data_IF_431025513304
#
_entry.id   IF_431025513304
#
_cell.length_a   1.000
_cell.length_b   1.000
_cell.length_c   1.000
_cell.angle_alpha   90.00
_cell.angle_beta   90.00
_cell.angle_gamma   90.00
#
_symmetry.space_group_name_H-M   'P 1'
#
loop_
_entity.id
_entity.type
_entity.pdbx_description
1 polymer ?
#
# COMPACT_ATOMS: atom_id res chain seq x y z
N UNK A 1 -32.65 -24.10 19.60
CA UNK A 1 -31.40 -23.03 19.40
C UNK A 1 -30.83 -22.79 20.99
N UNK A 2 -29.87 -23.86 20.89
CA UNK A 2 -28.87 -23.38 21.87
C UNK A 2 -28.08 -25.05 21.97
N UNK A 3 -27.36 -25.35 20.90
CA UNK A 3 -26.66 -26.12 20.68
C UNK A 3 -24.99 -26.37 19.94
N UNK A 4 -24.46 -25.16 18.89
CA UNK A 4 -23.85 -25.06 18.57
C UNK A 4 -22.51 -24.14 19.06
N UNK A 5 -23.44 -23.63 19.85
CA UNK A 5 -22.33 -22.55 20.50
C UNK A 5 -21.53 -22.81 21.84
N UNK A 6 -22.10 -23.60 22.44
CA UNK A 6 -21.94 -24.37 23.61
C UNK A 6 -20.18 -25.20 23.08
N UNK A 7 -20.51 -25.93 22.10
CA UNK A 7 -19.34 -27.08 21.78
C UNK A 7 -17.91 -25.99 21.34
N UNK A 8 -18.57 -24.63 20.64
CA UNK A 8 -17.14 -24.02 20.15
C UNK A 8 -16.32 -23.26 21.22
N UNK A 9 -16.95 -23.22 22.69
CA UNK A 9 -16.04 -22.34 23.46
C UNK A 9 -15.70 -23.85 24.89
N UNK A 10 -15.76 -25.16 24.56
CA UNK A 10 -15.21 -26.15 25.32
C UNK A 10 -13.62 -26.66 24.47
N UNK A 11 -13.53 -26.26 23.06
CA UNK A 11 -12.50 -26.74 22.59
C UNK A 11 -11.06 -25.82 22.62
N UNK A 12 -11.86 -24.49 23.57
CA UNK A 12 -10.29 -23.27 23.53
C UNK A 12 -9.90 -23.57 25.24
N UNK A 13 -10.04 -24.73 25.63
CA UNK A 13 -9.46 -24.72 27.51
C UNK A 13 -8.72 -25.59 27.45
N UNK A 14 -8.10 -26.62 26.57
CA UNK A 14 -7.06 -27.37 26.76
C UNK A 14 -5.84 -27.02 25.60
N UNK A 15 -5.07 -26.39 25.98
CA UNK A 15 -3.59 -25.95 25.59
C UNK A 15 -3.28 -24.44 26.06
N UNK A 16 -3.51 -24.11 26.94
CA UNK A 16 -2.53 -23.01 27.55
C UNK A 16 -1.97 -23.28 28.27
N UNK A 17 -0.79 -23.53 27.56
CA UNK A 17 0.99 -23.19 28.01
C UNK A 17 1.69 -22.58 27.23
N UNK A 18 2.35 -21.57 27.56
CA UNK A 18 3.55 -21.26 26.39
C UNK A 18 2.79 -20.18 25.36
N UNK A 19 2.14 -19.25 25.02
CA UNK A 19 2.20 -18.79 24.49
C UNK A 19 2.24 -17.04 24.76
N UNK A 20 2.84 -15.87 24.41
CA UNK A 20 2.35 -14.98 24.85
C UNK A 20 1.13 -13.96 23.45
N UNK A 21 0.57 -13.18 24.56
CA UNK A 21 -0.52 -12.86 23.64
C UNK A 21 -0.46 -11.70 22.67
N UNK A 22 -0.97 -12.02 21.14
CA UNK A 22 -1.47 -10.46 20.89
C UNK A 22 -2.71 -10.50 19.93
N UNK A 23 -3.92 -10.76 20.23
CA UNK A 23 -5.35 -11.08 19.81
C UNK A 23 -5.19 -9.51 18.87
N UNK A 24 -6.03 -9.30 17.34
CA UNK A 24 -6.51 -8.86 16.55
C UNK A 24 -8.07 -9.26 15.98
N UNK A 25 -9.10 -8.54 16.70
CA UNK A 25 -10.42 -8.96 16.10
C UNK A 25 -10.31 -8.26 15.21
N UNK A 26 -10.93 -9.08 13.84
CA UNK A 26 -11.25 -8.38 12.47
C UNK A 26 -13.14 -8.35 12.76
N UNK A 27 -13.58 -7.08 12.68
CA UNK A 27 -15.23 -6.66 12.78
C UNK A 27 -15.06 -6.58 11.15
N UNK A 28 -15.91 -7.27 10.55
CA UNK A 28 -16.03 -6.68 9.16
C UNK A 28 -17.24 -5.77 8.90
N UNK A 29 -16.89 -4.53 8.00
CA UNK A 29 -17.24 -3.42 8.50
C UNK A 29 -17.94 -3.18 6.74
N UNK A 30 -18.22 -4.22 5.98
CA UNK A 30 -18.74 -4.39 4.99
C UNK A 30 -20.12 -4.24 4.38
N UNK A 31 -21.19 -4.31 5.74
CA UNK A 31 -22.44 -4.18 5.72
C UNK A 31 -23.53 -3.36 5.91
N UNK A 32 -22.63 -2.29 6.78
CA UNK A 32 -23.25 -1.49 6.89
C UNK A 32 -23.43 -0.04 6.16
N UNK A 33 -22.39 0.29 5.00
CA UNK A 33 -22.09 0.99 4.13
C UNK A 33 -23.35 1.01 2.92
N UNK A 34 -23.83 -0.43 2.50
CA UNK A 34 -24.97 -0.75 1.73
C UNK A 34 -26.42 -0.55 2.50
N UNK A 35 -26.33 -0.47 3.63
CA UNK A 35 -28.04 0.23 4.21
C UNK A 35 -27.60 1.25 4.46
N UNK A 36 -26.85 2.43 4.43
CA UNK A 36 -27.09 3.59 4.32
C UNK A 36 -27.55 3.89 2.87
N UNK A 37 -27.31 3.58 1.86
CA UNK A 37 -27.81 3.95 0.40
C UNK A 37 -28.94 3.51 -0.08
N UNK A 38 -29.58 2.75 0.81
CA UNK A 38 -31.07 2.05 0.21
C UNK A 38 -31.85 3.19 1.17
N UNK A 39 -31.59 3.71 2.23
CA UNK A 39 -32.40 4.52 3.10
C UNK A 39 -32.57 6.21 2.15
N UNK A 40 -31.36 6.41 1.43
CA UNK A 40 -31.10 7.13 1.02
C UNK A 40 -32.30 7.15 -0.78
N UNK A 41 -32.16 6.42 -1.15
CA UNK A 41 -33.04 5.90 -2.66
C UNK A 41 -34.70 6.57 -2.21
N UNK A 42 -35.37 5.65 -0.50
CA UNK A 42 -36.64 5.70 -0.65
C UNK A 42 -37.58 7.04 -0.22
N UNK A 43 -36.77 8.32 0.19
CA UNK A 43 -37.35 9.30 0.67
C UNK A 43 -38.04 10.19 -0.65
N UNK A 44 -38.02 10.05 -1.71
CA UNK A 44 -38.02 10.75 -2.87
C UNK A 44 -39.59 11.17 -3.80
N UNK A 45 -40.79 10.85 -2.72
CA UNK A 45 -41.91 11.21 -3.32
C UNK A 45 -43.15 11.68 -2.13
N UNK A 46 -42.47 13.00 -2.03
CA UNK A 46 -44.19 13.32 -1.32
C UNK A 46 -44.18 15.15 -1.95
N UNK A 47 -45.11 15.89 -1.95
CA UNK A 47 -44.81 17.10 -2.53
C UNK A 47 -44.98 17.82 -0.37
N UNK A 48 -43.60 18.66 -0.95
CA UNK A 48 -43.51 19.34 0.51
C UNK A 48 -44.31 21.02 -0.04
N UNK A 49 -44.52 21.12 1.07
CA UNK A 49 -45.65 22.72 0.85
C UNK A 49 -44.37 23.70 1.44
N UNK A 50 -44.61 24.76 1.07
CA UNK A 50 -43.66 25.64 0.64
C UNK A 50 -43.43 26.53 2.28
N UNK A 51 -42.84 26.15 2.85
CA UNK A 51 -42.06 26.71 4.65
C UNK A 51 -41.06 27.58 4.08
N UNK A 52 -40.75 28.58 5.55
CA UNK A 52 -39.96 29.64 5.23
C UNK A 52 -38.21 28.48 5.61
N UNK A 53 -37.46 29.26 3.87
CA UNK A 53 -36.19 28.70 3.82
C UNK A 53 -35.14 29.19 4.56
N UNK A 54 -35.14 27.79 5.23
CA UNK A 54 -33.99 28.08 6.84
C UNK A 54 -32.63 27.81 5.95
N UNK A 55 -31.60 28.96 6.81
CA UNK A 55 -30.14 29.08 6.48
C UNK A 55 -29.53 28.13 6.56
N UNK A 56 -30.09 26.71 6.89
CA UNK A 56 -29.10 25.47 7.53
C UNK A 56 -29.07 25.07 5.96
N UNK A 57 -29.80 24.84 5.15
CA UNK A 57 -28.98 24.63 3.16
C UNK A 57 -27.48 25.30 3.33
N UNK A 58 -27.57 26.48 3.44
CA UNK A 58 -26.25 27.12 2.73
C UNK A 58 -25.23 26.59 3.93
N UNK A 59 -25.08 26.67 4.99
CA UNK A 59 -24.17 25.48 6.23
C UNK A 59 -24.30 24.58 5.60
N UNK A 60 -25.21 23.27 5.77
CA UNK A 60 -24.96 22.01 5.29
C UNK A 60 -24.52 21.81 3.87
N UNK A 61 -24.58 22.53 2.81
CA UNK A 61 -24.10 23.01 1.45
C UNK A 61 -22.14 23.15 1.91
N UNK A 62 -22.04 24.18 2.34
CA UNK A 62 -20.79 24.26 2.39
C UNK A 62 -20.13 23.30 3.47
N UNK A 63 -20.50 22.71 4.25
CA UNK A 63 -20.44 21.31 5.21
C UNK A 63 -20.05 20.37 4.16
N UNK A 64 -21.06 19.71 2.91
CA UNK A 64 -20.55 18.98 2.77
C UNK A 64 -19.93 19.22 1.39
N UNK A 65 -19.31 20.23 0.68
CA UNK A 65 -18.68 20.80 -0.10
C UNK A 65 -16.81 20.94 0.75
N UNK A 66 -17.05 20.49 2.18
CA UNK A 66 -15.76 20.76 2.68
C UNK A 66 -15.34 19.14 2.95
N UNK A 67 -16.35 18.37 3.27
CA UNK A 67 -16.47 17.08 2.99
C UNK A 67 -16.06 15.93 1.54
N UNK A 68 -16.53 16.99 1.00
CA UNK A 68 -15.25 17.07 -0.51
C UNK A 68 -14.40 17.44 -0.38
N UNK A 69 -13.83 17.22 0.49
CA UNK A 69 -12.35 17.57 0.44
C UNK A 69 -11.84 16.78 -0.83
N UNK A 70 -11.09 17.88 -1.88
CA UNK A 70 -10.63 17.45 -2.82
C UNK A 70 -9.98 16.63 -3.06
N UNK A 71 -10.64 15.45 -4.07
CA UNK A 71 -10.00 14.55 -4.17
C UNK A 71 -8.91 14.53 -5.04
N UNK A 72 -7.84 14.31 -4.93
CA UNK A 72 -6.59 14.70 -5.02
C UNK A 72 -6.04 13.41 -6.06
N UNK A 73 -5.20 14.04 -7.11
CA UNK A 73 -4.42 12.65 -7.66
C UNK A 73 -3.24 11.48 -7.05
N UNK A 74 -2.96 12.17 -5.70
CA UNK A 74 -2.92 10.93 -5.43
C UNK A 74 -3.72 9.95 -4.86
N UNK A 75 -5.01 10.44 -4.19
CA UNK A 75 -5.88 9.31 -3.73
C UNK A 75 -6.65 8.46 -5.29
N UNK A 76 -5.81 9.10 -6.55
CA UNK A 76 -6.60 8.17 -7.74
C UNK A 76 -5.01 7.59 -7.55
N UNK A 77 -4.11 7.55 -7.32
CA UNK A 77 -3.04 6.64 -7.99
C UNK A 77 -3.15 5.52 -6.32
N UNK A 78 -3.24 5.88 -5.29
CA UNK A 78 -3.50 5.54 -4.04
C UNK A 78 -4.91 4.20 -4.60
N UNK A 79 -6.14 4.53 -5.28
CA UNK A 79 -6.89 3.49 -6.00
C UNK A 79 -6.76 2.94 -7.02
N UNK A 80 -5.67 3.23 -7.78
CA UNK A 80 -5.33 2.57 -9.04
C UNK A 80 -4.15 1.32 -8.50
N UNK A 81 -3.22 1.95 -7.44
CA UNK A 81 -2.40 0.94 -6.85
C UNK A 81 -2.95 -0.23 -5.88
N UNK A 82 -4.11 0.00 -5.34
CA UNK A 82 -5.26 -0.99 -4.68
C UNK A 82 -5.79 -1.99 -5.92
N UNK A 83 -6.17 -1.21 -7.08
CA UNK A 83 -6.96 -2.33 -8.10
C UNK A 83 -5.47 -2.81 -8.50
N UNK A 84 -4.28 -2.61 -8.92
CA UNK A 84 -3.62 -3.14 -9.76
C UNK A 84 -2.99 -4.98 -8.49
N UNK A 85 -2.69 -4.66 -7.46
CA UNK A 85 -2.89 -5.14 -6.47
C UNK A 85 -3.65 -6.58 -6.39
N UNK A 86 -4.86 -6.50 -7.05
CA UNK A 86 -5.91 -7.58 -6.94
C UNK A 86 -5.93 -7.74 -8.69
N UNK A 87 -5.28 -6.62 -9.51
CA UNK A 87 -4.99 -7.75 -11.10
C UNK A 87 -4.31 -8.69 -11.50
N UNK A 88 -3.04 -8.83 -10.51
CA UNK A 88 -2.23 -9.88 -10.78
C UNK A 88 -2.79 -11.02 -11.18
N UNK A 89 -4.04 -11.86 -11.33
CA UNK A 89 -4.11 -13.04 -11.26
C UNK A 89 -3.75 -14.01 -10.20
N UNK A 90 -3.83 -13.13 -8.83
CA UNK A 90 -2.97 -14.25 -7.66
C UNK A 90 -3.91 -13.50 -6.46
N UNK A 91 -4.53 -14.38 -5.63
CA UNK A 91 -5.03 -14.18 -4.31
C UNK A 91 -3.93 -13.68 -3.71
N UNK A 92 -4.44 -12.78 -2.59
CA UNK A 92 -3.35 -12.40 -2.06
C UNK A 92 -4.14 -12.33 -0.79
N UNK A 93 -2.97 -13.68 -0.05
CA UNK A 93 -3.48 -14.33 1.67
C UNK A 93 -3.56 -12.91 2.58
N UNK A 94 -4.24 -13.61 3.75
CA UNK A 94 -4.44 -12.14 5.14
C UNK A 94 -3.21 -11.46 5.05
N UNK A 95 -1.74 -12.32 5.72
CA UNK A 95 -0.49 -11.75 5.76
C UNK A 95 -0.39 -10.63 4.29
N UNK A 96 -0.61 -11.20 2.90
CA UNK A 96 0.65 -10.50 2.20
C UNK A 96 -0.54 -9.01 2.43
N UNK A 97 -2.07 -9.29 2.51
CA UNK A 97 -2.52 -7.83 2.69
C UNK A 97 -1.95 -7.43 3.88
N UNK A 98 -1.78 -7.62 5.01
CA UNK A 98 -1.01 -6.59 5.98
C UNK A 98 -0.16 -6.08 5.53
N UNK A 99 0.87 -6.91 5.21
CA UNK A 99 2.31 -6.41 4.40
C UNK A 99 1.81 -5.15 3.74
N UNK A 100 0.65 -5.68 2.24
CA UNK A 100 0.24 -4.37 1.85
C UNK A 100 -0.23 -3.08 2.21
N UNK A 101 -1.02 -3.18 3.40
CA UNK A 101 -1.52 -2.02 4.09
C UNK A 101 -0.02 -1.25 4.70
N UNK A 102 1.09 -1.99 5.40
CA UNK A 102 2.15 -1.13 6.07
C UNK A 102 3.16 -0.57 5.17
N UNK A 103 2.83 -1.26 3.89
CA UNK A 103 3.87 -0.76 2.44
C UNK A 103 3.21 0.42 2.11
N UNK A 104 1.95 0.57 2.33
CA UNK A 104 0.92 1.66 1.70
C UNK A 104 0.83 3.13 2.65
N UNK A 105 0.84 2.51 4.26
CA UNK A 105 1.26 3.70 5.09
C UNK A 105 2.18 4.22 4.91
N UNK A 106 3.32 3.66 4.26
CA UNK A 106 4.75 4.64 4.33
C UNK A 106 5.18 4.72 3.13
N UNK A 107 4.29 4.75 2.14
CA UNK A 107 4.27 5.32 0.75
C UNK A 107 3.71 6.24 0.30
N UNK A 108 2.37 6.75 1.21
CA UNK A 108 1.79 7.55 1.11
C UNK A 108 2.20 8.88 0.85
N UNK A 109 3.47 9.73 2.05
CA UNK A 109 3.99 10.47 1.15
C UNK A 109 4.77 10.76 0.01
N UNK A 110 4.93 9.47 -0.07
CA UNK A 110 5.62 9.25 -1.94
C UNK A 110 4.79 9.44 -3.07
N UNK A 111 3.37 9.05 -2.87
CA UNK A 111 2.30 8.97 -3.78
C UNK A 111 1.65 10.05 -3.72
N UNK A 112 1.35 10.41 -2.88
CA UNK A 112 0.92 12.27 -2.98
C UNK A 112 1.77 13.19 -3.50
N UNK A 113 3.35 12.68 -2.91
CA UNK A 113 4.09 13.64 -2.89
C UNK A 113 4.15 14.87 -1.60
N UNK A 114 5.63 15.27 -1.45
CA UNK A 114 5.85 15.88 -0.17
C UNK A 114 5.00 17.36 0.39
N UNK A 115 4.18 18.17 -1.09
CA UNK A 115 3.41 19.51 -0.80
C UNK A 115 2.45 18.69 -0.90
N UNK A 116 1.75 17.82 -1.33
CA UNK A 116 0.39 17.61 -1.04
C UNK A 116 -0.03 16.93 -0.02
N UNK A 117 1.00 16.24 0.37
CA UNK A 117 1.03 15.28 1.84
C UNK A 117 0.49 16.05 2.61
N UNK A 118 1.67 16.95 2.99
CA UNK A 118 1.26 17.89 3.65
C UNK A 118 0.30 18.84 3.88
N UNK A 119 -0.10 18.77 2.96
CA UNK A 119 -1.32 20.05 2.81
C UNK A 119 -2.52 19.34 3.15
N UNK A 120 -2.67 18.24 2.99
CA UNK A 120 -4.15 17.61 2.93
C UNK A 120 -3.64 16.20 4.25
N UNK A 121 -2.61 16.58 5.06
CA UNK A 121 -2.36 15.38 6.01
C UNK A 121 -3.20 14.65 6.74
N UNK A 122 -3.92 15.29 7.60
CA UNK A 122 -4.95 15.14 8.64
C UNK A 122 -6.38 14.26 7.83
N UNK A 123 -6.55 14.98 6.98
CA UNK A 123 -7.39 13.72 5.75
C UNK A 123 -7.21 13.10 5.34
N UNK A 124 -5.34 12.69 4.96
CA UNK A 124 -5.21 11.16 4.16
C UNK A 124 -4.70 10.28 5.42
N UNK A 125 -4.50 10.38 7.01
CA UNK A 125 -3.95 9.87 8.06
C UNK A 125 -5.11 9.36 8.27
N UNK A 126 -6.49 10.41 8.54
CA UNK A 126 -8.03 9.50 8.79
C UNK A 126 -8.23 8.71 7.97
N UNK A 127 -8.23 8.81 6.65
CA UNK A 127 -9.00 7.82 5.82
C UNK A 127 -7.89 6.70 5.58
N UNK A 128 -6.72 6.56 6.01
CA UNK A 128 -6.08 5.35 5.97
C UNK A 128 -5.91 4.65 7.45
N UNK A 129 -6.54 5.22 8.61
CA UNK A 129 -6.64 4.96 9.69
C UNK A 129 -5.27 5.19 10.66
N UNK A 130 -4.63 5.81 10.13
CA UNK A 130 -3.62 6.21 10.63
C UNK A 130 -3.30 7.93 11.61
N UNK A 131 -2.73 7.53 12.89
CA UNK A 131 -2.42 8.40 13.72
C UNK A 131 -1.43 9.48 13.24
N UNK A 132 -0.14 8.78 12.79
CA UNK A 132 1.04 9.90 12.09
C UNK A 132 1.67 8.92 10.40
N UNK A 133 1.94 10.04 10.14
CA UNK A 133 3.00 9.90 9.02
C UNK A 133 3.79 8.28 9.60
N UNK A 134 4.01 7.21 9.07
CA UNK A 134 5.12 6.53 8.83
C UNK A 134 5.62 6.35 7.45
N UNK A 135 7.05 6.47 7.56
CA UNK A 135 8.12 6.45 6.17
C UNK A 135 9.22 5.00 6.68
N UNK A 136 8.22 3.95 7.21
CA UNK A 136 9.48 3.00 7.66
C UNK A 136 8.48 1.80 8.18
N UNK A 137 9.14 0.32 7.37
CA UNK A 137 8.24 -0.59 7.46
C UNK A 137 9.21 -1.62 7.97
N UNK A 138 8.92 -2.66 9.14
CA UNK A 138 10.50 -3.40 9.24
C UNK A 138 8.66 -5.30 9.35
N UNK A 139 9.20 -6.05 8.46
CA UNK A 139 8.48 -7.17 8.58
C UNK A 139 9.79 -9.03 8.87
N UNK A 140 9.38 -9.14 9.66
CA UNK A 140 9.99 -9.92 10.36
C UNK A 140 9.11 -11.46 10.33
N UNK A 141 9.08 -12.01 9.34
CA UNK A 141 8.57 -13.52 9.24
C UNK A 141 9.20 -14.77 9.03
N UNK A 142 9.31 -16.27 9.09
CA UNK A 142 9.80 -17.39 8.52
C UNK A 142 10.07 -17.31 7.33
N UNK A 143 10.77 -18.32 7.00
CA UNK A 143 10.94 -18.56 5.93
C UNK A 143 9.60 -19.07 5.01
N UNK A 144 9.27 -18.72 3.59
CA UNK A 144 8.77 -19.01 2.88
C UNK A 144 7.40 -17.79 3.14
N UNK A 145 6.91 -17.62 4.11
CA UNK A 145 5.64 -16.79 4.47
C UNK A 145 5.24 -15.41 3.37
N UNK A 146 5.79 -16.16 2.51
CA UNK A 146 5.39 -14.89 1.06
C UNK A 146 5.69 -13.37 0.94
N UNK A 147 6.76 -12.79 1.92
CA UNK A 147 7.37 -11.88 1.92
C UNK A 147 7.56 -11.53 0.44
N UNK A 148 8.87 -12.28 -0.70
CA UNK A 148 9.29 -11.54 -1.68
C UNK A 148 8.21 -11.73 -2.87
N UNK A 149 7.14 -12.25 -2.56
CA UNK A 149 5.90 -12.64 -3.67
C UNK A 149 5.06 -11.07 -3.22
N UNK A 150 5.11 -10.62 -1.65
CA UNK A 150 4.28 -9.49 -1.29
C UNK A 150 5.02 -7.51 -1.90
N UNK A 151 6.49 -8.26 -2.07
CA UNK A 151 7.29 -6.88 -2.06
C UNK A 151 6.97 -6.93 -3.72
N UNK A 152 7.23 -8.45 -4.63
CA UNK A 152 6.94 -7.90 -6.27
C UNK A 152 5.76 -7.50 -6.50
N UNK A 153 5.18 -7.58 -5.85
CA UNK A 153 3.38 -7.09 -6.29
C UNK A 153 3.50 -6.14 -6.09
N UNK A 154 3.62 -5.53 -4.29
CA UNK A 154 3.67 -4.22 -4.15
C UNK A 154 4.26 -3.10 -4.99
N UNK A 155 5.56 -3.68 -5.85
CA UNK A 155 6.20 -2.60 -6.35
C UNK A 155 5.83 -2.93 -7.54
N UNK A 156 5.30 -3.68 -8.77
CA UNK A 156 4.85 -3.82 -9.56
C UNK A 156 3.67 -3.07 -10.09
N UNK A 157 2.44 -3.15 -8.59
CA UNK A 157 1.61 -1.92 -8.53
C UNK A 157 1.79 -0.51 -8.26
N UNK A 158 2.75 -0.28 -7.47
CA UNK A 158 3.38 1.27 -7.25
C UNK A 158 3.75 1.78 -8.32
N UNK A 159 4.40 0.79 -9.14
CA UNK A 159 5.08 1.72 -10.38
C UNK A 159 4.20 1.68 -11.60
N UNK A 160 3.03 0.87 -11.37
CA UNK A 160 2.22 0.97 -12.60
C UNK A 160 1.04 2.18 -12.45
N UNK A 161 0.83 2.55 -10.86
CA UNK A 161 -0.17 3.10 -10.51
C UNK A 161 0.47 4.84 -10.38
N UNK A 162 1.80 4.87 -10.26
CA UNK A 162 2.24 6.15 -9.77
C UNK A 162 2.89 6.93 -10.42
N UNK A 163 2.82 8.18 -11.42
CA UNK A 163 3.61 8.80 -12.29
C UNK A 163 4.93 8.90 -11.82
N UNK A 164 6.34 9.01 -12.58
CA UNK A 164 7.68 9.36 -12.00
C UNK A 164 8.39 9.13 -10.87
N UNK A 165 7.26 7.47 -10.77
CA UNK A 165 7.86 6.92 -9.50
C UNK A 165 9.17 6.16 -9.58
N UNK A 166 9.98 6.17 -8.46
CA UNK A 166 11.37 5.72 -8.45
C UNK A 166 11.50 4.84 -7.44
N UNK A 167 11.38 3.45 -7.67
CA UNK A 167 12.18 2.42 -6.26
C UNK A 167 13.66 1.75 -6.35
N UNK A 168 13.98 1.76 -5.44
CA UNK A 168 15.43 1.44 -5.05
C UNK A 168 15.03 0.18 -4.26
N UNK A 169 15.55 -1.22 -4.73
CA UNK A 169 15.73 -2.68 -3.91
C UNK A 169 16.78 -3.07 -3.81
N UNK A 170 17.15 -3.31 -2.13
CA UNK A 170 18.50 -3.89 -1.87
C UNK A 170 17.96 -5.60 -1.76
N UNK A 171 18.90 -6.59 -1.43
CA UNK A 171 18.77 -8.10 -1.54
C UNK A 171 20.22 -8.51 -1.52
N UNK A 172 20.00 -9.62 -0.46
CA UNK A 172 21.16 -10.27 -0.03
C UNK A 172 21.67 -11.28 -1.40
N UNK A 173 22.76 -10.58 -2.13
CA UNK A 173 23.43 -11.36 -3.40
C UNK A 173 22.78 -10.93 -4.69
N UNK A 174 23.85 -11.46 -5.66
CA UNK A 174 22.93 -11.12 -7.02
C UNK A 174 21.94 -12.04 -7.92
N UNK A 175 22.03 -13.35 -7.14
CA UNK A 175 20.60 -13.98 -7.11
C UNK A 175 19.41 -13.93 -6.73
N UNK A 176 19.37 -13.16 -5.91
CA UNK A 176 18.03 -12.89 -4.95
C UNK A 176 17.74 -10.98 -5.69
N UNK A 177 18.85 -10.50 -5.89
CA UNK A 177 18.04 -9.41 -6.64
C UNK A 177 17.02 -9.50 -7.77
N UNK A 178 18.19 -10.30 -8.79
CA UNK A 178 17.77 -10.46 -10.43
C UNK A 178 16.60 -11.34 -10.28
N UNK A 179 16.40 -12.12 -9.51
CA UNK A 179 15.28 -13.15 -9.53
C UNK A 179 13.96 -12.09 -8.74
N UNK A 180 14.06 -11.45 -7.73
CA UNK A 180 13.10 -10.46 -7.74
C UNK A 180 12.46 -9.35 -8.34
N UNK A 181 13.46 -8.50 -9.35
CA UNK A 181 13.13 -7.84 -10.41
C UNK A 181 12.42 -8.79 -11.57
N UNK A 182 13.01 -9.44 -11.54
CA UNK A 182 12.02 -10.82 -12.71
C UNK A 182 10.37 -10.94 -12.37
N UNK A 183 10.63 -11.02 -10.95
CA UNK A 183 9.27 -11.28 -10.57
C UNK A 183 8.36 -10.00 -11.37
N UNK A 184 8.96 -8.98 -10.26
CA UNK A 184 8.24 -7.89 -10.63
C UNK A 184 7.82 -7.39 -12.15
N UNK A 185 8.92 -7.34 -12.97
CA UNK A 185 8.88 -7.74 -14.36
C UNK A 185 7.40 -8.77 -14.65
N UNK A 186 7.67 -10.17 -14.37
CA UNK A 186 6.28 -10.70 -14.93
C UNK A 186 5.22 -10.40 -14.39
N UNK A 187 4.97 -9.70 -13.03
CA UNK A 187 3.62 -9.24 -12.24
C UNK A 187 3.24 -8.30 -12.82
N UNK A 188 4.07 -7.27 -13.81
CA UNK A 188 3.83 -6.13 -14.58
C UNK A 188 3.25 -6.80 -16.14
N UNK A 189 3.69 -8.00 -16.53
CA UNK A 189 3.88 -8.21 -17.97
C UNK A 189 2.16 -8.76 -17.56
N UNK A 190 1.50 -9.53 -16.33
CA UNK A 190 0.43 -10.22 -16.43
C UNK A 190 -0.84 -9.19 -16.72
N UNK A 191 -0.61 -7.71 -16.45
CA UNK A 191 -1.33 -6.64 -16.65
C UNK A 191 -1.40 -6.55 -18.46
N UNK A 192 -2.44 -6.20 -18.99
CA UNK A 192 -3.26 -6.50 -20.35
C UNK A 192 -2.42 -5.23 -21.44
N UNK A 193 -1.47 -4.22 -20.12
CA UNK A 193 -0.75 -2.87 -20.84
C UNK A 193 0.26 -3.22 -20.66
N UNK A 194 0.76 -3.97 -19.32
CA UNK A 194 1.84 -4.43 -19.05
C UNK A 194 3.65 -4.62 -19.83
N UNK A 195 2.72 -5.36 -20.73
CA UNK A 195 4.10 -5.46 -21.40
C UNK A 195 4.62 -4.05 -23.15
N UNK A 196 3.54 -3.42 -22.92
CA UNK A 196 3.74 -2.27 -24.10
C UNK A 196 4.37 -1.41 -23.21
N UNK A 197 4.36 -1.41 -21.78
CA UNK A 197 4.70 0.14 -20.65
C UNK A 197 6.21 -0.45 -20.61
N UNK A 198 6.58 -1.30 -20.97
CA UNK A 198 8.05 -1.90 -20.57
C UNK A 198 8.78 -1.09 -21.78
N UNK A 199 9.69 0.00 -21.63
CA UNK A 199 10.38 0.87 -21.95
C UNK A 199 12.06 0.10 -22.15
N UNK A 200 12.67 -0.07 -21.30
CA UNK A 200 13.83 -0.78 -21.01
C UNK A 200 13.89 -1.83 -20.10
N UNK A 201 14.47 -3.06 -19.68
CA UNK A 201 14.79 -4.10 -19.12
C UNK A 201 16.86 -4.85 -19.03
N UNK A 202 16.73 -4.72 -17.88
CA UNK A 202 17.97 -5.56 -17.53
C UNK A 202 18.19 -6.58 -16.20
N UNK A 203 19.38 -6.85 -15.66
CA UNK A 203 19.43 -7.74 -14.57
C UNK A 203 19.13 -6.79 -12.97
N UNK A 204 19.37 -5.53 -13.34
CA UNK A 204 18.99 -4.59 -12.38
C UNK A 204 17.73 -3.77 -12.38
N UNK A 205 17.62 -3.22 -13.53
CA UNK A 205 17.15 -1.93 -13.54
C UNK A 205 15.83 -2.51 -14.61
N UNK A 206 14.47 -2.06 -14.57
CA UNK A 206 12.82 -2.16 -15.45
C UNK A 206 12.64 -0.87 -15.60
N UNK A 207 12.47 -0.21 -16.75
CA UNK A 207 11.75 1.22 -17.30
C UNK A 207 10.65 1.09 -17.58
N UNK A 208 9.56 2.12 -16.83
CA UNK A 208 8.33 1.35 -17.29
C UNK A 208 7.92 3.29 -18.02
N UNK A 209 7.13 3.13 -19.35
CA UNK A 209 6.66 4.20 -19.66
C UNK A 209 5.26 4.10 -18.28
N UNK A 210 4.68 5.51 -17.94
CA UNK A 210 3.53 5.83 -17.35
C UNK A 210 2.66 6.72 -18.77
N UNK A 211 1.71 7.24 -17.96
CA UNK A 211 0.67 7.82 -18.97
C UNK A 211 0.76 8.73 -19.75
N UNK A 212 2.03 9.52 -18.94
CA UNK A 212 2.00 10.74 -20.11
C UNK A 212 3.21 10.38 -20.87
N UNK A 213 4.16 11.56 -21.73
CA UNK A 213 5.31 11.57 -22.42
C UNK A 213 6.25 11.53 -22.29
N UNK A 214 6.54 12.35 -20.98
CA UNK A 214 7.65 12.00 -20.49
C UNK A 214 7.54 11.42 -18.67
N UNK A 215 6.61 10.55 -19.00
CA UNK A 215 6.45 9.83 -17.63
C UNK A 215 7.36 8.50 -17.91
N UNK A 216 8.40 8.75 -16.84
CA UNK A 216 9.44 7.38 -17.09
C UNK A 216 9.52 6.69 -15.46
N UNK A 217 8.94 5.88 -15.04
CA UNK A 217 8.88 5.20 -13.73
C UNK A 217 10.13 3.90 -13.82
N UNK A 218 10.46 3.65 -12.70
CA UNK A 218 12.20 3.13 -12.87
C UNK A 218 11.81 2.17 -11.26
N UNK A 219 12.01 1.14 -11.58
CA UNK A 219 12.69 -0.08 -10.61
C UNK A 219 13.98 -0.72 -10.72
N UNK A 220 14.65 -0.37 -9.45
CA UNK A 220 16.21 -0.87 -9.52
C UNK A 220 16.29 -1.48 -8.21
N UNK A 221 16.88 -3.00 -8.71
CA UNK A 221 17.02 -3.83 -7.95
C UNK A 221 18.21 -4.57 -7.92
N UNK A 222 19.45 -3.71 -6.34
CA UNK A 222 20.56 -4.07 -6.38
C UNK A 222 21.44 -5.12 -5.48
N UNK A 223 22.41 -5.73 -5.59
CA UNK A 223 23.10 -6.91 -4.71
C UNK A 223 23.69 -6.11 -3.42
N UNK A 224 22.95 -6.71 -2.21
CA UNK A 224 23.51 -5.95 -1.03
C UNK A 224 25.33 -6.76 -1.14
N UNK A 225 26.29 -6.13 -1.23
CA UNK A 225 27.66 -7.03 -1.05
C UNK A 225 27.77 -6.95 0.14
N UNK A 226 28.21 -8.25 0.65
CA UNK A 226 28.94 -8.41 1.85
C UNK A 226 29.80 -8.35 1.75
N UNK A 227 31.30 -7.24 1.86
CA UNK A 227 31.99 -7.52 1.80
C UNK A 227 32.79 -7.86 2.99
N UNK A 228 32.97 -8.54 3.45
CA UNK A 228 33.97 -8.14 4.31
C UNK A 228 33.18 -8.39 6.13
N UNK A 229 32.71 -9.67 6.63
CA UNK A 229 32.30 -9.83 7.69
C UNK A 229 33.08 -11.40 8.01
N UNK A 230 34.05 -11.29 7.98
CA UNK A 230 34.64 -13.22 8.72
C UNK A 230 34.32 -12.90 9.85
N UNK A 231 33.16 -12.98 10.35
CA UNK A 231 33.15 -13.84 11.61
C UNK A 231 31.76 -13.77 12.44
N UNK A 232 30.82 -13.54 11.31
CA UNK A 232 29.30 -13.99 12.25
C UNK A 232 28.38 -14.61 11.00
N UNK A 233 28.11 -15.90 11.81
CA UNK A 233 26.79 -16.82 11.10
C UNK A 233 25.87 -16.12 10.94
N UNK A 234 25.07 -15.04 9.84
CA UNK A 234 23.92 -14.23 9.61
C UNK A 234 23.04 -15.28 9.26
N UNK A 235 21.59 -15.17 10.21
CA UNK A 235 20.57 -16.14 9.07
C UNK A 235 20.17 -14.76 7.79
N UNK A 236 19.90 -15.15 7.30
CA UNK A 236 19.15 -15.09 5.97
C UNK A 236 17.79 -14.20 6.35
N UNK A 237 18.10 -12.54 6.20
CA UNK A 237 17.27 -11.66 6.51
C UNK A 237 17.03 -11.21 5.07
N UNK A 238 16.15 -11.18 4.56
CA UNK A 238 15.16 -10.31 3.43
C UNK A 238 15.11 -8.58 3.39
N UNK A 239 15.60 -7.64 3.84
CA UNK A 239 15.45 -6.56 4.53
C UNK A 239 15.29 -5.83 3.13
N UNK A 240 13.73 -5.45 2.55
CA UNK A 240 13.31 -4.39 1.90
C UNK A 240 13.26 -3.26 2.48
N UNK A 241 14.43 -2.56 2.40
CA UNK A 241 14.05 -0.97 2.95
C UNK A 241 13.43 -0.28 1.46
N UNK A 242 12.20 0.20 1.68
CA UNK A 242 11.55 1.04 0.28
C UNK A 242 12.11 2.53 1.43
N UNK A 243 12.89 2.73 0.71
CA UNK A 243 13.24 4.21 0.56
C UNK A 243 12.73 4.89 -0.68
N UNK A 244 11.91 5.87 -0.55
CA UNK A 244 11.36 6.82 -1.88
C UNK A 244 12.25 7.87 -1.29
N UNK A 245 13.31 8.23 -2.52
CA UNK A 245 14.13 8.84 -2.48
C UNK A 245 13.01 10.51 -3.67
N UNK A 246 12.40 11.33 -3.29
CA UNK A 246 12.18 11.99 -3.64
C UNK A 246 13.18 13.05 -4.40
N UNK A 247 13.40 13.36 -5.37
CA UNK A 247 14.08 14.16 -6.19
C UNK A 247 14.74 15.72 -5.08
N UNK A 248 15.64 15.52 -4.81
CA UNK A 248 16.37 16.72 -4.69
C UNK A 248 17.65 17.54 -5.65
N UNK A 249 17.27 18.22 -6.31
CA UNK A 249 18.55 19.87 -7.15
C UNK A 249 19.75 18.79 -6.11
N UNK A 250 20.56 18.73 -6.73
CA UNK A 250 22.34 18.82 -6.58
C UNK A 250 22.85 19.29 -4.95
N UNK A 251 23.02 18.56 -4.05
CA UNK A 251 24.60 18.45 -3.20
C UNK A 251 25.00 17.62 -2.91
N UNK A 252 26.73 17.97 -3.24
CA UNK A 252 27.81 16.85 -2.72
C UNK A 252 27.67 16.20 -1.65
N UNK A 253 27.72 14.93 -1.36
CA UNK A 253 27.71 14.12 0.10
C UNK A 253 29.04 13.74 0.01
N UNK A 254 29.62 13.80 0.79
CA UNK A 254 31.30 13.62 1.09
C UNK A 254 30.68 12.46 2.39
N UNK A 255 31.38 11.43 2.38
CA UNK A 255 31.11 10.08 3.57
C UNK A 255 32.46 10.83 4.45
N UNK A 256 31.67 10.54 5.68
CA UNK A 256 32.82 10.97 6.82
C UNK A 256 32.34 9.29 7.45
N UNK A 257 33.78 8.99 7.73
CA UNK A 257 34.00 7.89 8.73
C UNK A 257 34.11 8.40 10.11
N UNK A 258 33.33 7.41 10.75
CA UNK A 258 34.42 7.42 12.04
C UNK A 258 33.66 5.82 13.08
#
# INVERSE_FOLDING_TARGET
MDTLLERALRLSTRDAANTPIAAVAIVGLSDTLQRLNRVAASANTAPRTRGPELKIDAHVRKMARVASASRSKGDDYVHALLHYLDSFGMDRTTSQRQFHDAFLSATLPHIYGSAEFERNRTRILREHNLTKPRHEVLVVTPRRWGKTTSVAMFVAALALSTADMWVSIFSTGQRASSSLLEAIYKMVCATPEGNKRVLRRNQEQLYLSGDGPEDTRRVYSYPSSVQGADHITTRTTTSAIMRGFARFPSLDFKWFNN
#
